data_IF_078513675343
#
_entry.id   IF_078513675343
#
_cell.length_a   1.000
_cell.length_b   1.000
_cell.length_c   1.000
_cell.angle_alpha   90.00
_cell.angle_beta   90.00
_cell.angle_gamma   90.00
#
_symmetry.space_group_name_H-M   'P 1'
#
loop_
_entity.id
_entity.type
_entity.pdbx_description
1 polymer ?
#
# COMPACT_ATOMS: atom_id res chain seq x y z
N UNK A 1 26.90 16.87 50.03
CA UNK A 1 27.57 15.52 49.80
C UNK A 1 26.00 15.01 49.34
N UNK A 2 26.11 13.87 48.42
CA UNK A 2 27.38 13.44 47.33
C UNK A 2 26.55 14.94 46.03
N UNK A 3 27.28 15.11 45.16
CA UNK A 3 27.94 15.62 43.87
C UNK A 3 27.88 14.75 42.69
N UNK A 4 27.68 14.84 41.55
CA UNK A 4 28.08 14.93 40.26
C UNK A 4 27.35 15.31 39.06
N UNK A 5 27.21 16.05 38.36
CA UNK A 5 28.36 16.99 37.72
C UNK A 5 28.72 15.99 36.67
N UNK A 6 28.72 16.46 35.46
CA UNK A 6 29.51 16.02 34.40
C UNK A 6 29.10 15.09 33.14
N UNK A 7 28.47 15.44 32.05
CA UNK A 7 29.04 15.45 30.71
C UNK A 7 28.62 13.98 29.91
N UNK A 8 28.56 13.64 28.72
CA UNK A 8 27.67 14.40 27.76
C UNK A 8 26.81 13.28 27.01
N UNK A 9 26.18 13.72 25.94
CA UNK A 9 25.84 14.61 24.69
C UNK A 9 25.14 14.38 23.99
N UNK A 10 24.77 15.30 23.17
CA UNK A 10 23.58 15.56 22.41
C UNK A 10 22.40 14.39 22.48
N UNK A 11 21.35 15.23 22.05
CA UNK A 11 20.09 14.84 22.05
C UNK A 11 18.96 16.41 21.82
N UNK A 12 18.93 17.02 21.00
CA UNK A 12 17.93 17.85 20.18
C UNK A 12 16.65 16.81 20.86
N UNK A 13 15.71 17.11 21.99
CA UNK A 13 14.15 17.14 22.62
C UNK A 13 13.62 18.24 21.95
N UNK A 14 13.50 18.21 20.29
CA UNK A 14 12.45 19.16 19.56
C UNK A 14 11.18 18.57 19.47
N UNK A 15 10.30 18.60 20.75
CA UNK A 15 9.11 18.10 20.52
C UNK A 15 7.97 19.01 21.52
N UNK A 16 7.49 20.05 21.27
CA UNK A 16 6.26 20.48 21.65
C UNK A 16 4.95 19.70 21.37
N UNK A 17 4.34 19.06 21.68
CA UNK A 17 3.20 18.08 21.25
C UNK A 17 2.05 18.85 20.81
N UNK A 18 1.84 19.52 19.74
CA UNK A 18 1.06 20.52 19.08
C UNK A 18 -0.18 19.69 19.12
N UNK A 19 -0.89 19.78 20.67
CA UNK A 19 -2.30 18.80 20.38
C UNK A 19 -3.45 20.47 20.08
N UNK A 20 -3.81 20.12 18.57
CA UNK A 20 -4.35 21.17 18.02
C UNK A 20 -6.45 20.51 18.32
N UNK A 21 -6.54 21.16 19.50
CA UNK A 21 -8.01 21.43 19.17
C UNK A 21 -8.74 22.31 18.17
N UNK A 22 -9.35 21.70 17.14
CA UNK A 22 -10.32 23.30 16.48
C UNK A 22 -11.65 23.36 17.13
N UNK A 23 -11.22 24.85 16.75
CA UNK A 23 -12.69 25.97 17.30
C UNK A 23 -13.91 25.40 16.80
N UNK A 24 -14.80 25.73 17.94
CA UNK A 24 -16.09 25.52 17.22
C UNK A 24 -16.56 26.42 15.88
N UNK A 25 -17.13 26.11 15.29
CA UNK A 25 -17.75 26.49 13.90
C UNK A 25 -17.64 26.45 13.03
N UNK A 26 -16.41 25.72 12.69
CA UNK A 26 -15.84 25.72 11.13
C UNK A 26 -16.26 24.72 11.01
N UNK A 27 -17.30 24.26 10.29
CA UNK A 27 -17.65 23.13 8.86
C UNK A 27 -16.90 22.91 8.14
N UNK A 28 -15.38 22.66 8.27
CA UNK A 28 -14.62 21.66 7.10
C UNK A 28 -14.90 21.02 6.59
N UNK A 29 -15.36 21.79 5.53
CA UNK A 29 -16.11 20.45 4.21
C UNK A 29 -14.34 20.06 3.83
N UNK A 30 -13.63 18.91 4.37
CA UNK A 30 -12.51 18.04 3.81
C UNK A 30 -13.47 17.40 2.44
N UNK A 31 -12.84 17.78 1.66
CA UNK A 31 -13.17 17.09 0.55
C UNK A 31 -11.90 15.44 0.48
N UNK A 32 -12.64 14.70 1.34
CA UNK A 32 -11.79 13.48 1.50
C UNK A 32 -11.49 13.22 -0.03
N UNK A 33 -10.41 13.40 -0.60
CA UNK A 33 -10.00 12.46 -1.53
C UNK A 33 -10.12 11.42 -1.37
N UNK A 34 -11.43 10.38 -1.23
CA UNK A 34 -11.51 9.35 -0.77
C UNK A 34 -11.68 8.32 -1.99
N UNK A 35 -10.26 7.60 -1.92
CA UNK A 35 -10.13 6.72 -3.39
C UNK A 35 -11.20 5.82 -3.36
N UNK A 36 -11.69 6.70 -4.63
CA UNK A 36 -12.88 5.83 -5.19
C UNK A 36 -12.51 4.13 -5.26
N UNK A 37 -13.98 3.15 -5.17
CA UNK A 37 -13.09 1.84 -5.20
C UNK A 37 -13.18 1.19 -3.87
N UNK A 38 -13.30 -0.42 -4.69
CA UNK A 38 -12.84 -1.56 -3.38
C UNK A 38 -11.87 -1.70 -3.04
N UNK A 39 -11.09 -1.80 -1.84
CA UNK A 39 -10.15 -2.11 -1.05
C UNK A 39 -9.68 -3.72 -1.63
N UNK A 40 -8.71 -3.60 -2.23
CA UNK A 40 -8.51 -5.14 -2.53
C UNK A 40 -6.72 -5.53 -1.74
N UNK A 41 -6.92 -6.49 -1.35
CA UNK A 41 -5.29 -7.41 -1.22
C UNK A 41 -5.04 -8.61 -1.61
N UNK A 42 -4.66 -8.75 -2.76
CA UNK A 42 -4.15 -9.87 -4.03
C UNK A 42 -2.87 -10.68 -3.39
N UNK A 43 -2.58 -11.49 -3.45
CA UNK A 43 -1.60 -12.86 -2.75
C UNK A 43 -0.81 -13.39 -4.27
N UNK A 44 0.32 -12.99 -4.38
CA UNK A 44 0.71 -13.86 -5.71
C UNK A 44 1.16 -15.13 -5.54
N UNK A 45 0.95 -15.57 -6.07
CA UNK A 45 1.22 -17.31 -6.41
C UNK A 45 2.06 -17.31 -7.60
N UNK A 46 3.15 -16.93 -7.35
CA UNK A 46 4.00 -17.28 -8.43
C UNK A 46 5.04 -18.70 -8.74
N UNK A 47 4.52 -19.29 -9.92
CA UNK A 47 5.47 -21.05 -10.12
C UNK A 47 6.81 -20.96 -10.15
N UNK A 48 7.46 -19.67 -11.13
CA UNK A 48 9.04 -19.74 -10.71
C UNK A 48 9.88 -20.03 -9.99
N UNK A 49 9.42 -20.38 -9.01
CA UNK A 49 10.58 -20.95 -7.57
C UNK A 49 11.05 -19.66 -7.06
N UNK A 50 10.78 -18.52 -7.68
CA UNK A 50 11.54 -16.90 -7.52
C UNK A 50 10.50 -16.08 -6.58
N UNK A 51 11.27 -15.59 -5.08
CA UNK A 51 10.10 -14.25 -4.56
C UNK A 51 9.80 -13.35 -5.63
N UNK A 52 8.64 -12.77 -5.44
CA UNK A 52 8.05 -11.65 -6.11
C UNK A 52 9.32 -10.44 -5.37
N UNK A 53 9.98 -10.03 -5.99
CA UNK A 53 10.71 -8.63 -4.86
C UNK A 53 9.73 -7.29 -4.34
N UNK A 54 9.92 -7.25 -2.96
CA UNK A 54 9.28 -6.06 -2.39
C UNK A 54 9.95 -4.76 -3.17
N UNK A 55 8.09 -4.16 -3.47
CA UNK A 55 8.54 -2.89 -4.46
C UNK A 55 8.51 -3.11 -5.67
N UNK A 56 8.19 -3.90 -5.98
CA UNK A 56 7.83 -3.99 -7.49
C UNK A 56 6.30 -3.44 -7.92
N UNK A 57 6.83 -2.89 -9.29
CA UNK A 57 5.24 -1.80 -9.57
C UNK A 57 4.31 -2.84 -9.75
N UNK A 58 3.02 -2.49 -9.30
CA UNK A 58 1.75 -3.04 -9.76
C UNK A 58 1.13 -2.32 -11.10
N UNK A 59 1.09 -2.46 -12.84
CA UNK A 59 0.48 -1.71 -13.73
C UNK A 59 -1.24 -2.53 -13.93
N UNK A 60 -1.74 -1.28 -14.39
CA UNK A 60 -2.89 -1.86 -15.23
C UNK A 60 -2.96 -2.16 -15.71
N UNK A 61 -4.07 -2.67 -17.15
CA UNK A 61 -3.86 -2.33 -18.74
C UNK A 61 -3.53 -0.74 -19.23
N UNK A 62 -3.51 0.28 -18.54
CA UNK A 62 -3.43 1.39 -19.73
C UNK A 62 -1.28 1.72 -18.79
N UNK A 63 -0.79 0.93 -18.19
CA UNK A 63 0.24 0.62 -17.71
C UNK A 63 0.59 2.03 -16.50
N UNK A 64 -0.99 1.97 -15.85
CA UNK A 64 -0.82 3.13 -15.20
C UNK A 64 0.12 2.50 -13.15
N UNK A 65 0.67 2.87 -12.68
CA UNK A 65 0.91 2.31 -11.57
C UNK A 65 -0.29 2.42 -10.50
N UNK A 66 -0.50 1.17 -10.07
CA UNK A 66 -1.49 1.33 -9.00
C UNK A 66 -1.60 1.05 -7.65
N UNK A 67 0.12 0.57 -7.74
CA UNK A 67 0.33 0.62 -6.15
C UNK A 67 1.95 -0.52 -6.29
N UNK A 68 2.07 -0.84 -5.57
CA UNK A 68 3.50 -1.77 -5.48
C UNK A 68 3.59 -3.17 -4.33
N UNK A 69 4.40 -4.58 -4.83
CA UNK A 69 3.95 -5.44 -3.58
C UNK A 69 4.57 -5.13 -2.46
N UNK A 70 4.14 -5.34 -1.51
CA UNK A 70 4.81 -5.73 -0.02
C UNK A 70 5.35 -6.86 0.28
N UNK A 71 5.49 -7.33 1.70
CA UNK A 71 5.70 -8.55 1.92
C UNK A 71 4.67 -9.79 1.62
N UNK A 72 5.75 -10.98 1.70
CA UNK A 72 4.58 -12.32 1.36
C UNK A 72 4.35 -12.09 0.06
N UNK A 73 4.27 -11.56 -1.02
CA UNK A 73 4.06 -11.50 -2.41
C UNK A 73 2.81 -10.53 -2.53
N UNK A 74 2.24 -9.78 -1.49
CA UNK A 74 1.02 -9.11 -0.98
C UNK A 74 1.05 -7.94 -2.09
N UNK A 75 -0.19 -7.57 -2.34
CA UNK A 75 0.00 -6.38 -2.84
C UNK A 75 -1.57 -5.48 -3.10
N UNK A 76 -1.85 -4.38 -2.23
CA UNK A 76 -3.01 -3.22 -2.28
C UNK A 76 -2.82 -2.83 -3.18
N UNK A 77 -4.33 -2.46 -3.48
CA UNK A 77 -4.77 -1.27 -4.45
C UNK A 77 -6.61 -1.08 -3.90
N UNK A 78 -6.95 0.10 -4.59
CA UNK A 78 -7.57 -0.04 -4.67
C UNK A 78 -8.99 -0.02 -6.18
N UNK A 79 -9.81 -1.32 -6.21
CA UNK A 79 -10.02 -1.63 -7.82
C UNK A 79 -11.76 -0.40 -7.82
N UNK A 80 -11.06 0.18 -9.14
CA UNK A 80 -11.92 0.82 -10.13
C UNK A 80 -13.09 0.06 -10.42
N UNK A 81 -12.53 -0.78 -10.85
CA UNK A 81 -13.26 -1.75 -11.82
C UNK A 81 -13.69 -3.14 -11.27
N UNK A 82 -14.97 -3.76 -11.38
CA UNK A 82 -15.43 -5.02 -10.54
C UNK A 82 -14.23 -6.50 -11.14
N UNK A 83 -13.47 -6.11 -12.36
CA UNK A 83 -12.17 -6.94 -12.55
C UNK A 83 -11.46 -6.38 -13.48
N UNK A 84 -10.05 -6.52 -13.85
CA UNK A 84 -8.88 -6.40 -14.41
C UNK A 84 -7.80 -7.13 -14.69
N UNK A 85 -7.02 -6.76 -15.14
CA UNK A 85 -5.73 -7.23 -15.82
C UNK A 85 -4.63 -6.43 -15.10
N UNK A 86 -3.36 -7.16 -14.41
CA UNK A 86 -2.45 -6.70 -13.56
C UNK A 86 -1.06 -7.56 -13.94
N UNK A 87 -0.37 -5.65 -14.14
CA UNK A 87 0.98 -6.25 -14.66
C UNK A 87 2.06 -5.81 -13.16
N UNK A 88 2.87 -7.17 -13.04
CA UNK A 88 3.63 -6.64 -11.85
C UNK A 88 5.17 -6.75 -12.60
N UNK A 89 5.92 -5.78 -12.27
CA UNK A 89 7.01 -5.49 -12.59
C UNK A 89 8.26 -5.30 -12.01
N UNK A 90 9.74 -5.69 -11.41
CA UNK A 90 10.71 -5.66 -10.69
C UNK A 90 11.98 -5.48 -11.79
N UNK A 91 11.97 -5.33 -12.86
CA UNK A 91 13.16 -4.80 -13.84
C UNK A 91 12.63 -5.18 -14.78
N UNK A 92 13.57 -4.76 -15.80
CA UNK A 92 13.76 -4.63 -17.38
C UNK A 92 13.90 -5.72 -17.93
N UNK A 93 14.65 -6.77 -17.72
CA UNK A 93 15.09 -8.32 -17.84
C UNK A 93 13.94 -8.95 -18.81
N UNK A 94 13.62 -9.97 -19.65
CA UNK A 94 12.71 -11.03 -19.79
C UNK A 94 12.35 -12.06 -18.44
N UNK A 95 11.58 -12.04 -17.97
CA UNK A 95 10.97 -12.97 -16.61
C UNK A 95 11.02 -11.66 -15.45
N UNK A 96 11.55 -10.35 -15.43
CA UNK A 96 10.98 -9.76 -14.52
C UNK A 96 9.92 -9.25 -14.10
N UNK A 97 9.03 -9.65 -14.52
CA UNK A 97 7.39 -9.21 -14.87
C UNK A 97 6.34 -10.59 -14.78
N UNK A 98 5.40 -10.32 -14.48
CA UNK A 98 4.73 -11.63 -14.30
C UNK A 98 2.86 -10.85 -14.45
N UNK A 99 2.44 -11.31 -14.86
CA UNK A 99 0.32 -10.83 -15.37
C UNK A 99 -0.79 -11.97 -14.25
N UNK A 100 -1.55 -11.04 -13.79
CA UNK A 100 -2.49 -11.51 -13.08
C UNK A 100 -4.20 -11.28 -13.28
N UNK A 101 -4.71 -11.61 -13.08
CA UNK A 101 -5.91 -11.03 -14.00
C UNK A 101 -6.78 -11.30 -12.40
N UNK A 102 -7.83 -9.91 -11.68
CA UNK A 102 -8.92 -10.15 -10.89
C UNK A 102 -10.06 -10.20 -10.58
N UNK A 103 -10.81 -10.63 -10.29
CA UNK A 103 -12.26 -10.45 -10.10
C UNK A 103 -12.89 -10.15 -9.25
N UNK A 104 -13.89 -8.95 -8.28
CA UNK A 104 -14.33 -9.00 -7.05
C UNK A 104 -15.18 -9.85 -7.01
N UNK A 105 -15.81 -10.09 -6.01
CA UNK A 105 -17.27 -11.07 -5.93
C UNK A 105 -18.29 -9.68 -5.94
N UNK A 106 -19.57 -10.55 -6.16
CA UNK A 106 -20.32 -9.58 -6.97
C UNK A 106 -21.26 -8.83 -5.35
N UNK A 107 -20.73 -9.21 -4.18
CA UNK A 107 -21.44 -8.85 -2.73
C UNK A 107 -21.14 -7.74 -2.27
N UNK A 108 -22.04 -7.47 -1.15
CA UNK A 108 -22.12 -6.04 -0.62
C UNK A 108 -20.68 -5.60 0.09
N UNK A 109 -20.54 -4.34 -0.62
CA UNK A 109 -18.87 -3.82 0.21
C UNK A 109 -18.19 -4.00 1.65
N UNK A 110 -17.42 -5.09 1.46
CA UNK A 110 -16.71 -5.17 2.43
C UNK A 110 -15.22 -4.57 2.73
N UNK A 111 -14.86 -3.97 3.87
CA UNK A 111 -13.64 -3.07 4.21
C UNK A 111 -12.61 -3.23 3.54
N UNK A 112 -12.57 -4.69 3.22
CA UNK A 112 -11.39 -5.22 1.94
C UNK A 112 -11.55 -6.87 1.42
N UNK A 113 -11.62 -6.09 0.36
CA UNK A 113 -11.43 -7.76 -0.88
C UNK A 113 -10.41 -8.65 -0.30
N UNK A 114 -9.95 -9.85 -0.28
CA UNK A 114 -8.90 -10.52 0.07
C UNK A 114 -8.75 -11.71 -0.66
N UNK A 115 -7.66 -11.74 -1.38
CA UNK A 115 -7.82 -13.41 -2.60
C UNK A 115 -6.32 -13.62 -2.50
N UNK A 116 -6.23 -15.26 -2.67
CA UNK A 116 -4.96 -15.44 -3.62
C UNK A 116 -4.96 -15.81 -5.18
N UNK A 117 -4.18 -15.06 -6.28
CA UNK A 117 -4.06 -15.25 -7.40
C UNK A 117 -2.55 -15.77 -8.14
N UNK A 118 -2.93 -16.73 -8.74
CA UNK A 118 -1.64 -17.03 -9.73
C UNK A 118 -1.08 -15.72 -10.33
N UNK A 119 0.25 -15.80 -10.56
CA UNK A 119 1.00 -15.24 -11.38
C UNK A 119 2.07 -15.51 -12.68
N UNK A 120 1.23 -15.15 -13.85
CA UNK A 120 2.20 -16.05 -14.66
C UNK A 120 3.11 -14.95 -16.17
#
# INVERSE_FOLDING_TARGET
MLSSEGIDTQAEISRPEQKVAPYSGAMLRIKYDTNAGQPVLITLLYAGGKAIPMGSQVLNENDQVLGMTGQANQLYFRADKPEGKLRIVWGDGPGNTCSTTYRLPDDKPVPLVSMALPCQ
#
